data_IF_573753713322
#
_entry.id   IF_573753713322
#
_cell.length_a   1.000
_cell.length_b   1.000
_cell.length_c   1.000
_cell.angle_alpha   90.00
_cell.angle_beta   90.00
_cell.angle_gamma   90.00
#
_symmetry.space_group_name_H-M   'P 1'
#
loop_
_entity.id
_entity.type
_entity.pdbx_description
1 polymer ?
#
# COMPACT_ATOMS: atom_id res chain seq x y z
N UNK A 1 -7.57 -16.18 20.57
CA UNK A 1 -7.43 -17.11 19.57
C UNK A 1 -6.75 -18.03 19.61
N UNK A 2 -7.00 -19.50 20.26
CA UNK A 2 -6.13 -20.49 20.36
C UNK A 2 -4.82 -20.75 19.84
N UNK A 3 -3.89 -20.90 20.87
CA UNK A 3 -2.46 -20.71 20.34
C UNK A 3 -1.87 -21.90 19.33
N UNK A 4 -2.91 -22.71 19.66
CA UNK A 4 -2.79 -23.90 18.59
C UNK A 4 -3.20 -23.66 17.01
N UNK A 5 -3.96 -22.52 16.59
CA UNK A 5 -4.13 -21.71 15.54
C UNK A 5 -3.19 -21.01 14.91
N UNK A 6 -2.40 -20.06 15.80
CA UNK A 6 -1.99 -19.07 15.56
C UNK A 6 -0.39 -19.51 15.45
N UNK A 7 0.29 -20.59 16.45
CA UNK A 7 1.65 -20.73 16.47
C UNK A 7 2.65 -19.74 17.34
N UNK A 8 3.26 -19.75 17.13
CA UNK A 8 4.44 -18.86 17.64
C UNK A 8 4.34 -16.86 17.56
N UNK A 9 4.24 -16.54 19.12
CA UNK A 9 4.42 -15.31 19.30
C UNK A 9 5.52 -14.44 18.09
N UNK A 10 5.54 -13.40 17.19
CA UNK A 10 6.24 -12.83 16.10
C UNK A 10 6.99 -11.79 17.16
N UNK A 11 8.60 -12.02 16.50
CA UNK A 11 9.38 -10.83 17.28
C UNK A 11 8.95 -9.53 16.97
N UNK A 12 9.35 -8.77 18.56
CA UNK A 12 8.56 -7.32 18.39
C UNK A 12 9.55 -6.65 17.15
N UNK A 13 11.01 -6.79 16.58
CA UNK A 13 11.96 -6.04 15.57
C UNK A 13 10.84 -6.31 14.37
N UNK A 14 10.03 -7.57 13.88
CA UNK A 14 9.17 -7.62 12.66
C UNK A 14 8.32 -6.12 12.51
N UNK A 15 7.65 -6.16 14.00
CA UNK A 15 6.44 -4.94 14.04
C UNK A 15 7.24 -3.68 13.37
N UNK A 16 8.58 -3.77 13.80
CA UNK A 16 9.10 -2.39 13.69
C UNK A 16 9.39 -2.46 11.88
N UNK A 17 10.16 -3.65 11.44
CA UNK A 17 10.23 -3.68 10.16
C UNK A 17 9.27 -3.66 9.13
N UNK A 18 8.16 -3.77 9.68
CA UNK A 18 6.87 -3.68 8.64
C UNK A 18 6.38 -2.08 8.86
N UNK A 19 6.47 -1.10 10.42
CA UNK A 19 6.53 0.08 10.05
C UNK A 19 7.11 1.01 9.33
N UNK A 20 8.26 1.03 9.38
CA UNK A 20 9.51 1.19 8.13
C UNK A 20 8.96 0.98 6.94
N UNK A 21 8.92 -0.24 6.34
CA UNK A 21 8.29 -0.83 5.29
C UNK A 21 7.08 0.35 4.59
N UNK A 22 5.74 0.72 5.56
CA UNK A 22 4.85 0.91 5.75
C UNK A 22 5.44 2.99 5.13
N UNK A 23 6.26 3.37 5.86
CA UNK A 23 7.00 4.76 6.01
C UNK A 23 7.55 4.78 4.22
N UNK A 24 8.02 3.93 3.96
CA UNK A 24 9.22 3.49 3.21
C UNK A 24 8.38 3.94 1.60
N UNK A 25 7.02 3.29 1.55
CA UNK A 25 5.82 3.67 0.84
C UNK A 25 4.75 4.83 0.43
N UNK A 26 5.46 5.55 1.40
CA UNK A 26 4.73 7.30 1.64
C UNK A 26 5.48 7.95 0.52
N UNK A 27 4.56 8.60 -0.39
CA UNK A 27 4.75 9.47 -1.39
C UNK A 27 4.50 10.79 -0.44
N UNK A 28 4.98 11.77 -1.71
CA UNK A 28 5.89 13.44 -1.04
C UNK A 28 3.90 14.13 -0.86
N UNK A 29 3.03 14.14 -1.27
CA UNK A 29 2.08 14.52 -0.64
C UNK A 29 1.37 13.63 0.42
N UNK A 30 1.88 12.93 0.98
CA UNK A 30 1.76 11.69 2.31
C UNK A 30 0.65 10.91 1.65
N UNK A 31 0.18 10.85 0.97
CA UNK A 31 -0.25 9.15 -0.14
C UNK A 31 0.51 7.98 0.26
N UNK A 32 -0.46 7.23 -0.42
CA UNK A 32 0.62 5.57 -0.39
C UNK A 32 -0.93 5.30 -1.65
N UNK A 33 0.38 4.40 -2.40
CA UNK A 33 -0.13 3.36 -3.48
C UNK A 33 -0.01 1.78 -2.70
N UNK A 34 -0.81 1.15 -3.44
CA UNK A 34 -1.10 -0.48 -3.00
C UNK A 34 0.02 -1.10 -2.83
N UNK A 35 0.89 -1.09 -4.17
CA UNK A 35 1.97 -2.12 -4.53
C UNK A 35 3.03 -2.07 -3.94
N UNK A 36 3.26 -0.66 -4.81
CA UNK A 36 4.71 -0.11 -5.08
C UNK A 36 4.93 1.48 -4.82
N UNK A 37 5.62 2.14 -4.82
CA UNK A 37 5.94 3.59 -4.82
C UNK A 37 5.32 4.65 -6.30
N UNK A 38 4.07 5.40 -6.43
CA UNK A 38 3.91 5.64 -7.62
C UNK A 38 5.02 6.63 -8.51
N UNK A 39 5.59 5.43 -9.23
CA UNK A 39 6.98 6.56 -9.71
C UNK A 39 6.98 6.82 -10.90
N UNK A 40 5.73 5.98 -11.89
CA UNK A 40 5.18 6.04 -13.53
C UNK A 40 4.55 7.16 -13.79
N UNK A 41 4.86 7.92 -14.64
CA UNK A 41 4.32 8.99 -15.08
C UNK A 41 3.12 8.69 -15.58
N UNK A 42 1.48 9.27 -15.51
CA UNK A 42 -0.01 9.40 -15.80
C UNK A 42 -0.04 9.21 -16.73
N UNK A 43 0.93 9.95 -17.94
CA UNK A 43 0.14 9.50 -19.55
C UNK A 43 0.72 8.19 -19.63
N UNK A 44 1.57 7.24 -19.16
CA UNK A 44 1.08 5.67 -19.32
C UNK A 44 -0.47 5.17 -19.16
N UNK A 45 -1.19 5.99 -18.47
CA UNK A 45 -2.60 5.18 -18.50
C UNK A 45 -3.44 5.25 -20.14
N UNK A 46 -2.15 6.39 -20.98
CA UNK A 46 -3.17 6.08 -22.44
C UNK A 46 -2.84 4.58 -23.27
N UNK A 47 -2.04 4.25 -22.33
CA UNK A 47 -1.75 2.96 -23.30
C UNK A 47 -2.75 1.54 -22.35
N UNK A 48 -3.55 1.99 -21.99
CA UNK A 48 -4.51 1.33 -21.15
C UNK A 48 -5.40 0.48 -22.30
N UNK A 49 -5.57 -0.84 -22.50
CA UNK A 49 -6.04 -1.57 -23.58
C UNK A 49 -7.85 -2.01 -23.01
N UNK A 50 -7.61 -1.81 -21.76
CA UNK A 50 -8.73 -2.47 -21.41
C UNK A 50 -10.30 -1.38 -21.35
N UNK A 51 -11.53 -1.90 -21.79
CA UNK A 51 -12.76 -0.99 -22.13
C UNK A 51 -13.29 -0.94 -20.93
N UNK A 52 -13.13 -1.59 -19.70
CA UNK A 52 -13.89 -1.83 -18.89
C UNK A 52 -13.24 -0.99 -17.11
N UNK A 53 -12.28 -0.75 -17.17
CA UNK A 53 -11.31 -0.40 -15.81
C UNK A 53 -10.56 0.95 -16.14
N UNK A 54 -10.37 1.80 -15.52
CA UNK A 54 -9.48 2.83 -15.12
C UNK A 54 -8.72 2.52 -14.15
N UNK A 55 -7.42 3.58 -14.43
CA UNK A 55 -6.42 3.69 -13.57
C UNK A 55 -5.73 2.51 -13.19
N UNK A 56 -5.38 1.16 -13.99
CA UNK A 56 -4.74 0.03 -13.77
C UNK A 56 -3.09 0.05 -14.28
N UNK A 57 -2.61 1.05 -15.45
CA UNK A 57 -1.57 0.61 -15.87
C UNK A 57 -0.64 1.53 -14.69
N UNK A 58 -0.39 2.75 -13.87
CA UNK A 58 0.25 2.69 -13.26
C UNK A 58 -0.23 2.77 -11.71
N UNK A 59 0.93 2.74 -10.57
CA UNK A 59 -0.09 3.18 -9.70
C UNK A 59 0.19 4.11 -9.27
N UNK A 60 -1.37 4.64 -8.57
CA UNK A 60 -1.89 5.78 -8.08
C UNK A 60 -1.72 6.09 -6.74
N UNK A 61 -1.21 6.99 -5.93
CA UNK A 61 -0.84 7.33 -4.90
C UNK A 61 -2.75 8.03 -4.22
N UNK A 62 -4.05 7.50 -3.44
CA UNK A 62 -4.31 7.82 -2.70
C UNK A 62 -4.08 8.27 -1.11
N UNK A 63 -4.96 9.49 -1.11
CA UNK A 63 -4.65 10.18 0.06
C UNK A 63 -5.46 10.07 0.92
N UNK A 64 -6.53 9.07 0.86
CA UNK A 64 -7.54 8.95 2.35
C UNK A 64 -6.82 7.59 2.70
N UNK A 65 -5.68 7.36 3.28
CA UNK A 65 -5.40 5.85 4.18
C UNK A 65 -5.73 6.59 5.67
N UNK A 66 -5.47 7.51 5.52
CA UNK A 66 -5.61 7.98 7.19
C UNK A 66 -7.15 7.37 7.98
N UNK A 67 -7.77 6.84 6.76
CA UNK A 67 -9.25 6.57 6.98
C UNK A 67 -8.89 4.90 7.35
N UNK A 68 -8.29 4.64 6.76
CA UNK A 68 -7.87 2.83 7.37
C UNK A 68 -7.00 2.75 8.47
N UNK A 69 -6.34 3.75 8.76
CA UNK A 69 -5.40 3.51 10.35
C UNK A 69 -6.26 4.14 11.23
N UNK A 70 -7.31 4.93 11.43
CA UNK A 70 -7.97 5.06 12.30
C UNK A 70 -9.21 4.30 12.36
N UNK A 71 -9.44 3.03 11.69
CA UNK A 71 -10.14 2.12 11.83
C UNK A 71 -9.95 0.92 12.52
N UNK A 72 -8.61 0.97 13.08
CA UNK A 72 -7.70 -0.32 13.54
C UNK A 72 -7.46 -0.42 15.26
#
# INVERSE_FOLDING_TARGET
>A
MPAELVGEKMPVERLYDSVEFLFSMQGPDGGMAVWEPAKSPEWLEILNPSECFENIVVEHEYVNWTFFLNQL
#
